data_IF_021832822203
#
_entry.id   IF_021832822203
#
_cell.length_a   1.000
_cell.length_b   1.000
_cell.length_c   1.000
_cell.angle_alpha   90.00
_cell.angle_beta   90.00
_cell.angle_gamma   90.00
#
_symmetry.space_group_name_H-M   'P 1'
#
loop_
_entity.id
_entity.type
_entity.pdbx_description
1 polymer ?
#
# COMPACT_ATOMS: atom_id res chain seq x y z
N UNK A 1 -3.19 -10.15 0.69
CA UNK A 1 -3.04 -11.35 -0.34
C UNK A 1 -3.32 -12.01 0.34
N UNK A 2 -2.19 -12.34 1.00
CA UNK A 2 -2.53 -13.70 2.21
C UNK A 2 -3.22 -14.54 2.14
N UNK A 3 -4.48 -13.39 2.55
CA UNK A 3 -5.78 -13.91 3.38
C UNK A 3 -6.73 -14.17 2.09
N UNK A 4 -6.57 -13.17 1.20
CA UNK A 4 -7.43 -13.46 -0.26
C UNK A 4 -6.83 -12.86 -1.90
N UNK A 5 -6.16 -13.28 -2.08
CA UNK A 5 -5.46 -13.30 -3.79
C UNK A 5 -6.10 -12.73 -4.60
N UNK A 6 -6.99 -12.65 -4.65
CA UNK A 6 -8.40 -12.36 -5.76
C UNK A 6 -8.71 -10.76 -5.10
N UNK A 7 -8.76 -10.56 -3.39
CA UNK A 7 -9.41 -9.28 -3.27
C UNK A 7 -9.03 -8.22 -4.54
N UNK A 8 -10.37 -7.49 -4.70
CA UNK A 8 -10.53 -6.16 -5.33
C UNK A 8 -11.11 -4.92 -4.88
N UNK A 9 -12.23 -5.11 -4.09
CA UNK A 9 -12.62 -4.11 -3.38
C UNK A 9 -12.98 -4.46 -2.15
N UNK A 10 -12.39 -3.91 -1.16
CA UNK A 10 -12.30 -4.47 0.29
C UNK A 10 -12.88 -3.17 1.29
N UNK A 11 -14.00 -3.75 1.97
CA UNK A 11 -14.71 -2.32 3.36
C UNK A 11 -15.26 -3.05 4.32
N UNK A 12 -15.70 -2.80 5.12
CA UNK A 12 -16.22 -3.08 6.53
C UNK A 12 -18.24 -3.20 6.28
N UNK A 13 -18.33 -4.29 6.72
CA UNK A 13 -19.21 -5.03 6.64
C UNK A 13 -20.66 -3.73 6.78
N UNK A 14 -20.40 -2.56 7.44
CA UNK A 14 -21.21 -1.32 7.64
C UNK A 14 -21.18 -0.88 6.65
N UNK A 15 -20.07 -0.51 5.60
CA UNK A 15 -19.63 0.20 4.44
C UNK A 15 -20.82 -0.24 3.28
N UNK A 16 -20.64 -1.78 3.54
CA UNK A 16 -21.41 -2.68 2.23
C UNK A 16 -22.93 -2.39 2.38
N UNK A 17 -23.54 -2.33 3.63
CA UNK A 17 -24.83 -2.71 4.08
C UNK A 17 -25.13 -1.08 4.21
N UNK A 18 -24.52 -0.12 4.85
CA UNK A 18 -25.45 1.15 4.44
C UNK A 18 -24.95 2.60 3.67
N UNK A 19 -23.60 2.21 3.11
CA UNK A 19 -23.49 2.77 1.97
C UNK A 19 -23.17 2.90 0.53
N UNK A 20 -22.97 1.44 0.56
CA UNK A 20 -23.21 0.54 -0.74
C UNK A 20 -24.89 0.15 -1.04
N UNK A 21 -25.19 -0.08 0.07
CA UNK A 21 -26.81 -0.96 -0.25
C UNK A 21 -26.66 -2.18 -0.84
N UNK A 22 -25.42 -2.69 -0.47
CA UNK A 22 -25.20 -4.22 -0.99
C UNK A 22 -25.01 -4.61 0.49
N UNK A 23 -25.48 -6.26 0.79
CA UNK A 23 -25.28 -7.47 1.67
C UNK A 23 -24.48 -8.37 1.49
N UNK A 24 -23.62 -7.98 2.34
CA UNK A 24 -22.06 -9.49 2.71
C UNK A 24 -23.11 -11.00 2.57
N UNK A 25 -23.00 -11.84 1.72
CA UNK A 25 -23.28 -13.14 1.46
C UNK A 25 -23.12 -14.10 2.63
N UNK A 26 -24.01 -15.02 3.22
CA UNK A 26 -23.69 -15.40 4.49
C UNK A 26 -22.81 -16.53 4.26
N UNK A 27 -21.79 -16.93 4.70
CA UNK A 27 -20.91 -17.74 4.79
C UNK A 27 -19.74 -17.55 4.09
N UNK A 28 -19.73 -15.72 3.48
CA UNK A 28 -18.18 -15.20 3.57
C UNK A 28 -17.30 -15.50 4.79
N UNK A 29 -15.86 -14.95 3.97
CA UNK A 29 -15.09 -15.25 5.39
C UNK A 29 -13.91 -14.41 4.71
N UNK A 30 -14.71 -12.90 5.78
CA UNK A 30 -14.32 -11.51 5.96
C UNK A 30 -11.82 -11.62 6.48
N UNK A 31 -11.39 -10.99 5.65
CA UNK A 31 -10.30 -10.77 5.68
C UNK A 31 -10.34 -9.82 7.06
N UNK A 32 -8.98 -10.76 8.23
CA UNK A 32 -8.70 -10.43 9.06
C UNK A 32 -8.10 -8.94 9.07
N UNK A 33 -7.95 -8.18 9.47
CA UNK A 33 -6.82 -6.87 10.11
C UNK A 33 -6.70 -6.86 11.38
N UNK A 34 -5.54 -6.10 11.67
CA UNK A 34 -5.00 -6.18 13.07
C UNK A 34 -5.72 -4.23 12.85
N UNK A 35 -6.44 -3.94 14.23
CA UNK A 35 -6.81 -2.75 14.70
C UNK A 35 -6.35 -2.40 16.19
N UNK A 36 -5.19 -1.77 16.07
CA UNK A 36 -4.71 -1.08 17.12
C UNK A 36 -5.38 0.25 17.37
N UNK A 37 -5.99 1.10 17.00
CA UNK A 37 -6.45 2.44 17.29
C UNK A 37 -7.22 2.82 18.65
N UNK A 38 -7.66 1.53 19.26
CA UNK A 38 -8.16 1.91 20.55
C UNK A 38 -7.15 1.23 21.95
N UNK A 39 -5.90 1.16 21.59
CA UNK A 39 -5.13 0.46 22.75
C UNK A 39 -4.32 -0.33 22.87
N UNK A 40 -5.90 -1.31 22.27
CA UNK A 40 -5.62 -2.92 22.49
C UNK A 40 -6.00 -3.20 21.06
N UNK A 41 -5.45 -4.52 20.91
CA UNK A 41 -5.64 -5.18 19.34
C UNK A 41 -6.54 -5.67 19.64
N UNK A 42 -7.22 -5.44 18.75
CA UNK A 42 -8.37 -6.28 17.71
C UNK A 42 -8.44 -6.51 16.46
N UNK A 43 -8.97 -8.00 16.37
CA UNK A 43 -9.24 -8.08 15.01
C UNK A 43 -10.75 -8.12 14.14
N UNK A 44 -10.52 -6.90 13.61
CA UNK A 44 -11.23 -6.14 12.24
C UNK A 44 -11.31 -7.15 11.24
N UNK A 45 -12.37 -7.01 10.57
CA UNK A 45 -13.03 -7.99 9.09
C UNK A 45 -13.07 -6.97 8.12
N UNK A 46 -12.70 -7.15 7.14
CA UNK A 46 -13.52 -6.10 6.08
C UNK A 46 -13.80 -7.78 4.76
N UNK A 47 -14.80 -7.52 4.20
CA UNK A 47 -15.22 -8.28 3.14
C UNK A 47 -15.19 -7.34 1.49
N UNK A 48 -14.48 -8.43 0.71
CA UNK A 48 -14.57 -7.92 -0.96
C UNK A 48 -15.52 -7.91 -1.06
N UNK A 49 -15.78 -7.17 -2.58
CA UNK A 49 -17.03 -7.18 -3.20
C UNK A 49 -17.75 -8.65 -3.40
N UNK A 50 -16.92 -8.85 -3.91
CA UNK A 50 -17.13 -10.28 -4.32
C UNK A 50 -17.75 -11.26 -3.63
N UNK A 51 -17.75 -10.80 -2.17
CA UNK A 51 -18.47 -11.70 -1.50
C UNK A 51 -20.21 -10.63 -0.62
N UNK A 52 -20.39 -9.99 -1.61
CA UNK A 52 -21.50 -8.87 -1.55
C UNK A 52 -22.67 -9.46 -2.49
N UNK A 53 -23.72 -9.46 -1.77
CA UNK A 53 -25.07 -9.52 -2.96
C UNK A 53 -25.58 -7.73 -3.24
N UNK A 54 -26.20 -7.78 -4.32
CA UNK A 54 -27.15 -6.74 -4.61
C UNK A 54 -28.21 -6.31 -4.30
N UNK A 55 -28.80 -5.47 -3.91
CA UNK A 55 -30.08 -5.02 -3.34
C UNK A 55 -30.89 -4.10 -4.49
N UNK A 56 -32.29 -3.86 -4.32
CA UNK A 56 -32.71 -2.78 -5.26
C UNK A 56 -31.80 -1.07 -4.88
N UNK A 57 -31.06 -0.91 -5.91
CA UNK A 57 -30.62 0.63 -6.31
C UNK A 57 -29.15 0.40 -4.94
N UNK A 58 -28.26 -0.50 -5.11
CA UNK A 58 -26.99 -1.03 -4.80
C UNK A 58 -25.91 -0.05 -5.36
N UNK A 59 -25.31 0.46 -4.97
CA UNK A 59 -24.01 0.81 -5.84
C UNK A 59 -22.68 0.25 -5.83
N UNK A 60 -22.43 -0.04 -7.20
CA UNK A 60 -21.31 -0.85 -7.09
C UNK A 60 -19.90 0.38 -6.54
N UNK A 61 -19.06 -0.76 -6.37
CA UNK A 61 -17.23 0.52 -5.95
C UNK A 61 -17.22 0.91 -7.51
N UNK A 62 -16.99 2.20 -7.42
CA UNK A 62 -16.18 3.41 -8.45
C UNK A 62 -14.39 2.50 -8.52
N UNK A 63 -14.25 1.44 -8.84
CA UNK A 63 -12.59 1.11 -8.78
C UNK A 63 -12.09 2.18 -10.40
N UNK A 64 -11.51 3.12 -9.89
CA UNK A 64 -10.91 3.01 -11.09
C UNK A 64 -9.68 2.24 -11.97
N UNK A 65 -9.49 2.38 -12.97
CA UNK A 65 -8.27 1.30 -13.72
C UNK A 65 -7.28 2.59 -14.48
N UNK A 66 -6.30 2.26 -14.44
CA UNK A 66 -5.26 2.90 -15.14
C UNK A 66 -5.55 2.38 -16.73
N UNK A 67 -4.94 3.62 -17.96
CA UNK A 67 -4.98 2.65 -18.91
C UNK A 67 -4.09 3.66 -19.63
N UNK A 68 -3.15 2.86 -20.82
CA UNK A 68 -2.30 3.75 -21.81
C UNK A 68 -3.01 5.70 -22.20
N UNK A 69 -4.55 5.68 -22.11
CA UNK A 69 -5.25 7.01 -22.44
C UNK A 69 -4.54 7.87 -21.54
N UNK A 70 -4.61 7.64 -20.59
CA UNK A 70 -4.98 8.32 -19.24
C UNK A 70 -3.15 8.70 -18.88
N UNK A 71 -2.18 7.99 -19.66
CA UNK A 71 -0.70 8.18 -19.02
C UNK A 71 -0.03 9.59 -18.80
N UNK A 72 -0.51 10.59 -19.82
CA UNK A 72 -0.59 11.82 -20.21
C UNK A 72 -1.45 12.77 -18.43
N UNK A 73 -2.55 12.36 -18.52
CA UNK A 73 -2.96 13.20 -17.53
C UNK A 73 -2.71 12.88 -16.02
N UNK A 74 -2.00 11.80 -15.92
CA UNK A 74 -1.76 11.23 -14.40
C UNK A 74 0.20 11.76 -14.48
N UNK A 75 0.55 11.22 -15.45
CA UNK A 75 2.15 11.94 -15.54
C UNK A 75 1.97 13.34 -15.06
N UNK A 76 1.47 14.13 -15.73
CA UNK A 76 1.29 15.22 -15.15
C UNK A 76 0.56 15.85 -13.80
N UNK A 77 0.01 15.14 -13.34
CA UNK A 77 -0.66 15.38 -12.43
C UNK A 77 0.51 15.01 -11.02
N UNK A 78 1.00 13.59 -11.30
CA UNK A 78 2.21 13.17 -10.82
C UNK A 78 3.31 14.12 -10.31
N UNK A 79 3.64 15.03 -11.31
CA UNK A 79 4.85 15.72 -11.84
C UNK A 79 3.97 16.84 -10.88
N UNK A 80 3.16 17.83 -11.31
CA UNK A 80 2.51 18.63 -10.27
C UNK A 80 2.97 18.58 -8.56
N UNK A 81 2.10 17.25 -8.29
CA UNK A 81 1.82 16.62 -6.60
C UNK A 81 3.97 16.90 -6.38
N UNK A 82 4.67 15.89 -7.09
CA UNK A 82 5.84 15.68 -6.49
C UNK A 82 7.34 16.24 -7.13
N UNK A 83 6.95 17.04 -8.04
CA UNK A 83 7.93 17.34 -9.03
C UNK A 83 9.04 16.55 -9.61
N UNK A 84 8.41 15.23 -9.81
CA UNK A 84 9.38 14.06 -10.57
C UNK A 84 8.60 13.70 -11.91
N UNK A 85 9.30 13.79 -13.08
CA UNK A 85 8.99 13.64 -14.20
C UNK A 85 9.95 12.62 -14.87
N UNK A 86 8.86 11.51 -15.90
CA UNK A 86 9.74 10.81 -16.46
C UNK A 86 8.85 10.50 -17.71
N UNK A 87 9.43 9.46 -18.86
CA UNK A 87 9.01 9.01 -19.93
C UNK A 87 7.79 8.06 -20.00
N UNK A 88 8.13 7.20 -19.00
CA UNK A 88 7.28 6.12 -18.12
C UNK A 88 6.72 6.53 -16.97
N UNK A 89 5.19 6.33 -17.40
CA UNK A 89 4.93 6.32 -15.60
C UNK A 89 5.21 5.65 -14.12
N UNK A 90 5.04 4.24 -14.91
CA UNK A 90 6.39 2.93 -14.32
C UNK A 90 7.36 3.58 -13.36
N UNK A 91 8.47 4.68 -13.80
CA UNK A 91 9.45 4.88 -13.05
C UNK A 91 9.43 5.68 -13.22
N UNK A 92 8.33 6.86 -13.10
CA UNK A 92 7.75 8.01 -12.18
C UNK A 92 7.05 7.60 -10.95
N UNK A 93 6.91 6.65 -11.00
CA UNK A 93 6.39 5.86 -9.79
C UNK A 93 7.28 5.44 -8.72
N UNK A 94 8.83 4.83 -9.14
CA UNK A 94 9.18 4.24 -8.39
C UNK A 94 9.94 5.35 -8.27
N UNK A 95 10.66 6.87 -8.95
CA UNK A 95 11.14 7.49 -8.46
C UNK A 95 10.70 8.58 -7.27
N UNK A 96 9.37 8.59 -7.53
CA UNK A 96 8.46 9.11 -6.46
C UNK A 96 8.37 8.42 -4.76
N UNK A 97 8.37 6.91 -5.11
CA UNK A 97 8.37 5.86 -4.15
C UNK A 97 9.49 6.50 -2.97
N UNK A 98 10.98 6.61 -3.61
CA UNK A 98 12.04 6.40 -3.10
C UNK A 98 12.30 8.32 -2.71
N UNK A 99 11.59 9.00 -3.27
CA UNK A 99 11.78 10.39 -2.32
C UNK A 99 10.93 10.24 -1.36
N UNK A 100 9.54 10.05 -1.71
CA UNK A 100 8.62 9.85 -0.39
C UNK A 100 9.07 8.96 0.99
N UNK A 101 9.52 7.58 0.49
CA UNK A 101 10.39 6.96 1.71
C UNK A 101 11.44 8.05 2.08
N UNK A 102 12.34 8.37 1.23
CA UNK A 102 13.41 9.42 2.41
C UNK A 102 12.87 10.52 3.10
N UNK A 103 11.53 10.91 2.94
CA UNK A 103 11.17 11.78 3.28
C UNK A 103 10.63 11.24 4.57
N UNK A 104 9.90 10.38 5.15
CA UNK A 104 9.66 9.36 5.67
C UNK A 104 10.46 8.53 7.05
N UNK A 105 11.25 8.55 6.66
CA UNK A 105 12.50 8.08 7.24
C UNK A 105 12.91 9.86 7.61
N UNK A 106 13.29 10.73 7.46
CA UNK A 106 13.65 11.74 7.79
C UNK A 106 12.50 12.15 9.20
N UNK A 107 11.22 11.59 9.13
CA UNK A 107 10.09 12.54 10.33
C UNK A 107 10.27 11.16 11.05
N UNK A 108 10.21 9.96 10.82
CA UNK A 108 10.24 8.77 11.55
C UNK A 108 10.89 7.69 12.15
N UNK A 109 12.49 8.29 11.95
CA UNK A 109 13.82 7.46 12.05
C UNK A 109 13.92 7.30 13.70
N UNK A 110 13.39 8.43 14.41
CA UNK A 110 13.81 8.02 15.96
C UNK A 110 12.77 6.87 16.49
N UNK A 111 11.59 6.75 16.26
CA UNK A 111 10.80 6.06 16.37
C UNK A 111 10.62 4.65 15.42
N UNK A 112 11.46 4.71 14.47
CA UNK A 112 11.60 3.21 13.70
C UNK A 112 13.21 2.78 14.52
N UNK A 113 14.11 3.76 14.83
CA UNK A 113 15.56 3.17 16.13
C UNK A 113 14.81 2.39 16.89
N UNK A 114 13.74 3.09 18.08
CA UNK A 114 12.87 2.45 19.08
C UNK A 114 12.80 1.03 19.06
N UNK A 115 12.41 0.30 17.72
CA UNK A 115 11.62 -0.25 17.58
C UNK A 115 12.28 -2.06 17.55
N UNK A 116 13.78 -1.70 16.94
CA UNK A 116 14.43 -2.44 16.26
C UNK A 116 14.83 -3.90 17.01
N UNK A 117 14.62 -3.85 18.59
CA UNK A 117 14.99 -4.73 19.26
C UNK A 117 14.76 -5.94 19.67
N UNK A 118 15.21 -6.70 18.89
CA UNK A 118 15.06 -8.42 19.08
C UNK A 118 14.60 -8.71 17.40
N UNK A 119 15.04 -7.67 16.04
CA UNK A 119 14.90 -7.94 14.63
C UNK A 119 16.38 -7.97 14.54
N UNK A 120 16.63 -8.41 12.71
CA UNK A 120 18.15 -8.64 12.36
C UNK A 120 18.30 -6.92 12.15
N UNK A 121 17.27 -6.19 12.55
CA UNK A 121 17.78 -4.49 11.87
C UNK A 121 18.58 -4.11 13.06
N UNK A 122 18.58 -4.91 14.12
CA UNK A 122 19.45 -4.24 15.50
C UNK A 122 20.68 -4.55 15.29
N UNK A 123 21.43 -5.41 14.24
CA UNK A 123 22.80 -5.68 14.01
C UNK A 123 23.16 -4.48 13.69
N UNK A 124 22.12 -3.26 12.81
CA UNK A 124 23.31 -2.42 11.90
C UNK A 124 23.57 -1.22 12.66
N UNK A 125 24.45 -0.21 12.10
CA UNK A 125 24.65 0.83 12.42
C UNK A 125 23.51 1.95 12.11
N UNK A 126 23.38 3.20 12.62
CA UNK A 126 22.54 4.20 11.96
C UNK A 126 22.11 4.36 10.49
N UNK A 127 23.51 4.12 9.92
CA UNK A 127 23.27 4.74 8.38
C UNK A 127 23.08 3.36 7.60
N UNK A 128 23.59 2.24 8.24
CA UNK A 128 22.75 0.40 7.80
C UNK A 128 21.82 0.70 8.03
N UNK A 129 20.50 0.75 8.95
CA UNK A 129 19.89 0.66 9.76
C UNK A 129 18.84 1.54 8.61
N UNK A 130 19.32 2.85 8.18
CA UNK A 130 18.28 3.85 7.08
C UNK A 130 18.71 3.04 6.09
N UNK A 131 19.84 2.39 5.65
CA UNK A 131 19.80 1.45 4.20
C UNK A 131 18.88 0.50 3.63
N UNK A 132 18.62 -0.21 5.14
CA UNK A 132 17.35 -1.29 5.06
C UNK A 132 16.18 -0.52 4.84
N UNK A 133 16.09 0.01 5.80
CA UNK A 133 14.60 1.01 6.13
C UNK A 133 14.01 0.93 4.59
N UNK A 134 14.91 2.48 4.17
CA UNK A 134 14.58 2.85 2.94
C UNK A 134 14.35 1.93 1.48
N UNK A 135 15.80 0.72 1.24
CA UNK A 135 15.17 -0.23 0.57
C UNK A 135 14.16 -0.98 0.57
N UNK A 136 13.80 -1.71 1.45
CA UNK A 136 12.26 -2.38 1.99
C UNK A 136 11.43 -1.36 1.53
N UNK A 137 11.31 -0.27 1.99
CA UNK A 137 10.18 0.40 2.09
C UNK A 137 10.01 0.97 0.50
N UNK A 138 10.56 1.43 0.12
CA UNK A 138 10.48 1.81 -1.53
C UNK A 138 10.47 0.69 -2.79
N UNK A 139 11.13 -0.13 -2.53
CA UNK A 139 10.78 -1.56 -3.03
C UNK A 139 8.89 -2.09 -2.98
N UNK A 140 8.93 -1.80 -1.49
CA UNK A 140 7.46 -2.06 -1.01
C UNK A 140 6.55 -1.53 -1.87
N UNK A 141 6.56 -0.25 -1.64
CA UNK A 141 5.90 1.21 -2.18
C UNK A 141 5.84 1.42 -3.49
N UNK A 142 6.77 1.05 -4.64
CA UNK A 142 6.79 0.79 -5.67
C UNK A 142 5.82 -0.54 -6.61
N UNK A 143 6.22 -1.88 -5.79
CA UNK A 143 5.39 -2.89 -6.08
C UNK A 143 4.20 -2.97 -5.66
N UNK A 144 3.69 -2.15 -4.65
CA UNK A 144 2.27 -1.61 -4.67
C UNK A 144 1.52 -0.69 -5.34
N UNK A 145 2.26 -0.18 -6.04
CA UNK A 145 2.03 0.92 -6.70
C UNK A 145 1.69 0.96 -7.94
N UNK A 146 2.96 -0.21 -8.98
CA UNK A 146 3.05 -0.57 -10.29
C UNK A 146 1.23 -1.82 -10.33
N UNK A 147 1.14 -2.69 -8.92
CA UNK A 147 0.59 -3.71 -9.29
C UNK A 147 -1.35 -2.81 -9.24
N UNK A 148 -1.09 -1.78 -8.21
CA UNK A 148 -2.45 -1.32 -8.01
C UNK A 148 -2.52 -0.60 -9.48
N UNK A 149 -1.92 -0.28 -10.07
CA UNK A 149 -1.97 0.75 -11.81
C UNK A 149 -1.65 -0.24 -12.90
N UNK A 150 -1.77 -1.64 -12.69
CA UNK A 150 -1.58 -2.30 -13.54
C UNK A 150 -0.52 -2.90 -14.41
N UNK A 151 0.48 -2.40 -14.03
CA UNK A 151 1.36 -2.64 -14.47
C UNK A 151 2.63 -3.91 -13.95
N UNK A 152 2.96 -4.44 -14.80
CA UNK A 152 3.52 -5.64 -14.92
C UNK A 152 4.95 -5.44 -14.01
N UNK A 153 4.91 -5.62 -12.43
CA UNK A 153 6.31 -5.65 -11.56
C UNK A 153 7.60 -6.60 -12.20
N UNK A 154 7.18 -7.47 -12.44
CA UNK A 154 7.76 -8.91 -12.78
C UNK A 154 9.26 -8.10 -13.28
N UNK A 155 9.06 -7.52 -14.83
CA UNK A 155 9.94 -6.51 -15.28
C UNK A 155 10.92 -5.67 -14.09
N UNK A 156 10.88 -4.92 -13.24
CA UNK A 156 11.58 -4.17 -12.39
C UNK A 156 11.93 -4.72 -11.29
N UNK A 157 11.37 -5.97 -10.86
CA UNK A 157 12.08 -6.25 -9.72
C UNK A 157 12.48 -8.14 -10.12
N UNK A 158 13.99 -8.45 -8.71
CA UNK A 158 14.10 -9.99 -9.02
C UNK A 158 13.98 -10.17 -7.65
N UNK A 159 14.34 -11.53 -7.37
CA UNK A 159 14.14 -12.21 -5.80
C UNK A 159 14.78 -11.61 -4.68
N UNK A 160 16.15 -10.89 -5.74
CA UNK A 160 17.33 -10.31 -4.42
C UNK A 160 16.43 -9.10 -3.76
N UNK A 161 15.55 -8.64 -4.84
CA UNK A 161 15.03 -6.84 -4.75
C UNK A 161 14.50 -7.06 -3.27
N UNK A 162 14.05 -8.02 -2.77
CA UNK A 162 13.09 -8.05 -2.02
C UNK A 162 14.02 -8.44 -0.59
N UNK A 163 15.29 -8.75 -0.73
CA UNK A 163 15.83 -9.04 0.71
C UNK A 163 15.62 -8.17 1.88
N UNK A 164 15.67 -7.05 1.48
CA UNK A 164 15.74 -5.93 2.89
C UNK A 164 15.08 -6.25 3.82
N UNK A 165 13.90 -6.60 3.24
CA UNK A 165 12.22 -7.14 3.80
C UNK A 165 12.59 -7.97 5.27
N UNK A 166 13.31 -8.95 4.84
CA UNK A 166 13.62 -10.21 5.75
C UNK A 166 14.22 -9.40 7.21
N UNK A 167 14.61 -8.20 7.21
CA UNK A 167 15.22 -8.01 8.45
C UNK A 167 14.28 -7.56 9.22
N UNK A 168 13.28 -7.16 9.07
CA UNK A 168 11.83 -6.96 9.88
C UNK A 168 11.56 -8.36 9.92
N UNK A 169 11.55 -8.51 11.10
CA UNK A 169 11.55 -10.14 11.54
C UNK A 169 10.98 -9.85 12.97
N UNK A 170 10.17 -8.78 13.60
CA UNK A 170 9.27 -8.59 14.29
C UNK A 170 8.25 -8.02 14.04
N UNK A 171 7.27 -7.93 14.96
CA UNK A 171 5.96 -7.78 14.63
C UNK A 171 6.21 -6.37 14.84
N UNK A 172 6.48 -5.57 15.39
CA UNK A 172 6.53 -3.91 15.47
C UNK A 172 7.23 -3.62 14.23
N UNK A 173 8.59 -4.27 13.90
CA UNK A 173 9.34 -3.97 12.94
C UNK A 173 8.30 -3.98 11.81
N UNK A 174 7.72 -5.10 11.57
CA UNK A 174 6.76 -5.32 10.88
C UNK A 174 5.63 -4.74 9.92
N UNK A 175 5.01 -4.22 11.41
CA UNK A 175 4.11 -3.21 11.49
C UNK A 175 4.62 -1.84 11.01
N UNK A 176 5.78 -1.21 11.59
CA UNK A 176 6.61 -0.18 10.93
C UNK A 176 6.72 -0.03 9.43
N UNK A 177 6.93 -1.05 8.95
CA UNK A 177 7.35 -1.23 7.09
C UNK A 177 5.87 -0.98 6.72
N UNK A 178 5.20 -1.77 7.44
CA UNK A 178 3.28 -1.92 6.61
C UNK A 178 2.92 -0.23 6.68
N UNK A 179 3.19 0.04 8.04
CA UNK A 179 2.27 1.64 8.06
C UNK A 179 3.28 2.35 7.23
N UNK A 180 4.06 2.48 7.01
CA UNK A 180 5.16 3.56 5.97
C UNK A 180 4.67 3.16 4.61
N UNK A 181 4.61 1.95 4.52
CA UNK A 181 4.28 1.52 2.76
C UNK A 181 2.71 2.03 2.21
N UNK A 182 1.78 1.37 3.46
CA UNK A 182 0.48 1.77 3.25
C UNK A 182 0.47 3.31 3.24
N UNK A 183 0.83 4.03 4.67
CA UNK A 183 0.52 5.64 3.76
C UNK A 183 0.92 6.57 2.64
N UNK A 184 2.50 5.96 2.21
CA UNK A 184 3.06 6.38 1.38
C UNK A 184 1.94 6.43 -0.29
N UNK A 185 1.73 4.54 -0.41
CA UNK A 185 0.96 4.18 -1.64
C UNK A 185 -0.12 4.87 -1.34
N UNK A 186 -1.31 5.48 -0.31
CA UNK A 186 -2.21 5.55 -0.20
C UNK A 186 -2.30 7.06 -0.86
N UNK A 187 -1.16 8.14 -0.58
CA UNK A 187 -1.04 9.16 -0.74
C UNK A 187 -0.93 9.40 -2.12
N UNK A 188 0.14 8.35 -2.81
CA UNK A 188 0.55 8.70 -4.44
C UNK A 188 -1.18 8.28 -5.33
N UNK A 189 -1.43 6.94 -4.56
CA UNK A 189 -2.83 6.41 -5.72
C UNK A 189 -3.72 7.30 -5.35
N UNK A 190 -3.76 8.13 -4.43
CA UNK A 190 -5.11 9.40 -4.36
C UNK A 190 -4.45 10.25 -5.15
N UNK A 191 -3.41 10.31 -5.81
CA UNK A 191 -3.25 11.89 -7.01
C UNK A 191 -3.19 10.72 -7.96
N UNK A 192 -3.02 10.02 -8.57
CA UNK A 192 -3.49 8.98 -9.42
C UNK A 192 -5.03 8.79 -9.77
N UNK A 193 -5.50 8.31 -9.01
CA UNK A 193 -6.99 8.14 -8.47
C UNK A 193 -7.72 10.01 -8.92
N UNK A 194 -7.40 10.85 -8.87
CA UNK A 194 -7.85 11.88 -8.75
C UNK A 194 -7.51 12.35 -10.27
N UNK A 195 -6.64 12.07 -11.25
CA UNK A 195 -6.18 12.31 -12.29
C UNK A 195 -6.62 11.10 -13.18
N UNK A 196 -7.25 9.62 -12.78
CA UNK A 196 -7.81 8.95 -13.89
C UNK A 196 -9.62 9.12 -13.87
N UNK A 197 -10.37 9.70 -12.65
CA UNK A 197 -11.70 10.42 -12.71
C UNK A 197 -12.06 11.89 -12.67
#
# INVERSE_FOLDING_TARGET
YAQRPDATACADFDIWNNRMNRYVRRGSKGIALLDESSGYPRLHYVFDVSDTGVRRNSRDPDLWQYNDDLKQPVSDALTAAYGISHERVSQQLADIAGKLVADYWDNNSEDIRAIVDGSFLMDYDSAGLEMQFKSAAAISVTYALLERCGFEPDGYFDKDSFQAIYDFSTPDTVYALGAAVSDISREVLRTVERAVK
#
